data_IF_355016966007
#
_entry.id   IF_355016966007
#
_cell.length_a   1.000
_cell.length_b   1.000
_cell.length_c   1.000
_cell.angle_alpha   90.00
_cell.angle_beta   90.00
_cell.angle_gamma   90.00
#
_symmetry.space_group_name_H-M   'P 1'
#
loop_
_entity.id
_entity.type
_entity.pdbx_description
1 polymer ?
#
# COMPACT_ATOMS: atom_id res chain seq x y z
N UNK A 1 30.48 30.54 -15.89
CA UNK A 1 28.55 30.75 -16.46
C UNK A 1 27.90 29.51 -14.69
N UNK A 2 27.73 30.17 -14.11
CA UNK A 2 27.21 29.83 -12.39
C UNK A 2 25.63 28.93 -13.03
N UNK A 3 25.73 27.79 -13.13
CA UNK A 3 24.41 26.88 -13.26
C UNK A 3 23.29 27.17 -11.97
N UNK A 4 22.08 27.83 -13.11
CA UNK A 4 21.39 28.32 -12.05
C UNK A 4 20.52 27.15 -11.84
N UNK A 5 20.62 26.15 -10.47
CA UNK A 5 20.10 24.61 -9.93
C UNK A 5 18.81 25.71 -9.60
N UNK A 6 17.33 25.07 -10.24
CA UNK A 6 16.59 25.10 -10.01
C UNK A 6 15.91 24.68 -8.19
N UNK A 7 15.89 26.04 -7.66
CA UNK A 7 15.47 26.20 -6.49
C UNK A 7 13.95 25.75 -5.91
N UNK A 8 13.38 25.51 -6.92
CA UNK A 8 11.79 25.32 -7.46
C UNK A 8 11.29 23.73 -7.31
N UNK A 9 10.88 23.07 -6.83
CA UNK A 9 9.86 23.34 -5.57
C UNK A 9 9.35 22.00 -5.00
N UNK A 10 10.09 20.68 -4.95
CA UNK A 10 9.94 20.20 -3.94
C UNK A 10 9.07 19.92 -2.56
N UNK A 11 8.36 21.01 -2.22
CA UNK A 11 7.99 21.46 -1.04
C UNK A 11 6.68 21.06 -0.50
N UNK A 12 5.99 20.63 -1.20
CA UNK A 12 4.55 19.40 -0.95
C UNK A 12 3.79 18.50 -2.10
N UNK A 13 4.98 17.50 -2.46
CA UNK A 13 3.63 16.76 -2.51
C UNK A 13 3.73 15.14 -1.24
N UNK A 14 2.64 15.22 -0.30
CA UNK A 14 2.97 14.46 0.30
C UNK A 14 2.44 12.89 -0.68
N UNK A 15 3.46 12.18 -0.08
CA UNK A 15 3.70 10.75 -1.02
C UNK A 15 2.51 9.95 -0.23
N UNK A 16 1.05 10.46 0.13
CA UNK A 16 0.39 9.75 0.21
C UNK A 16 -0.11 8.58 -0.69
N UNK A 17 0.49 7.68 -0.58
CA UNK A 17 0.27 6.58 -1.05
C UNK A 17 -1.18 6.48 -2.01
N UNK A 18 -1.13 6.56 -3.46
CA UNK A 18 -2.09 6.25 -4.54
C UNK A 18 -1.98 6.02 -6.42
N UNK A 19 -0.71 5.51 -6.44
CA UNK A 19 -0.66 4.69 -8.10
C UNK A 19 0.07 3.50 -8.10
N UNK A 20 -0.67 2.29 -8.14
CA UNK A 20 -0.21 1.24 -9.16
C UNK A 20 0.74 0.05 -7.63
N UNK A 21 0.38 0.41 -6.13
CA UNK A 21 1.24 -0.23 -5.54
C UNK A 21 0.44 -1.20 -5.11
N UNK A 22 0.91 -2.65 -5.16
CA UNK A 22 0.20 -4.07 -4.67
C UNK A 22 0.70 -4.28 -3.53
N UNK A 23 -0.36 -4.35 -2.22
CA UNK A 23 0.30 -4.50 -1.26
C UNK A 23 0.55 -6.10 -0.89
N UNK A 24 1.07 -6.68 0.08
CA UNK A 24 1.65 -7.47 0.64
C UNK A 24 0.54 -8.17 1.27
N UNK A 25 0.01 -9.34 1.96
CA UNK A 25 -0.67 -10.39 2.78
C UNK A 25 0.06 -9.94 3.87
N UNK A 26 -0.82 -9.94 5.04
CA UNK A 26 0.13 -9.88 6.23
C UNK A 26 0.51 -11.53 6.98
N UNK A 27 -0.43 -12.10 6.61
CA UNK A 27 -0.37 -13.52 6.55
C UNK A 27 0.70 -14.30 5.63
N UNK A 28 0.13 -14.69 4.32
CA UNK A 28 0.85 -15.31 3.01
C UNK A 28 1.44 -14.53 2.75
N UNK A 29 1.66 -13.35 2.43
CA UNK A 29 2.76 -12.58 1.97
C UNK A 29 2.77 -12.34 0.45
N UNK A 30 1.36 -12.72 0.02
CA UNK A 30 0.95 -12.77 -1.29
C UNK A 30 0.48 -11.37 -1.85
N UNK A 31 1.00 -11.21 -3.33
CA UNK A 31 0.43 -9.64 -3.56
C UNK A 31 -1.07 -9.09 -3.78
N UNK A 32 -1.72 -8.56 -3.71
CA UNK A 32 -3.06 -7.93 -4.17
C UNK A 32 -3.17 -8.10 -5.79
N UNK A 33 -4.22 -8.63 -5.64
CA UNK A 33 -4.41 -8.88 -7.54
C UNK A 33 -4.86 -6.79 -8.22
N UNK A 34 -5.73 -5.75 -7.26
CA UNK A 34 -5.90 -5.50 -7.34
C UNK A 34 -5.09 -4.05 -6.27
N UNK A 35 -4.84 -2.94 -6.73
CA UNK A 35 -4.41 -1.56 -6.20
C UNK A 35 -4.84 -1.10 -4.62
N UNK A 36 -4.77 -1.16 -3.99
CA UNK A 36 -5.68 -1.65 -2.18
C UNK A 36 -5.88 0.04 -2.04
N UNK A 37 -6.69 0.50 -1.93
CA UNK A 37 -7.21 2.15 -1.03
C UNK A 37 -7.01 1.71 0.72
N UNK A 38 -7.19 0.27 1.13
CA UNK A 38 -7.02 0.76 2.73
C UNK A 38 -5.70 0.49 3.67
N UNK A 39 -5.76 1.66 4.13
CA UNK A 39 -4.56 1.75 5.07
C UNK A 39 -4.04 0.20 5.65
N UNK A 40 -2.74 0.11 6.06
CA UNK A 40 -2.24 -1.36 6.36
C UNK A 40 -3.18 -1.77 7.92
N UNK A 41 -3.17 -3.15 7.99
CA UNK A 41 -2.64 -4.21 7.07
C UNK A 41 -3.64 -4.68 6.23
N UNK A 42 -2.96 -5.31 5.16
CA UNK A 42 -3.89 -6.00 4.19
C UNK A 42 -3.85 -7.15 4.26
N UNK A 43 -4.98 -7.91 4.05
CA UNK A 43 -5.28 -9.51 3.53
C UNK A 43 -6.00 -10.17 2.46
N UNK A 44 -5.29 -10.99 2.08
CA UNK A 44 -5.75 -11.65 0.87
C UNK A 44 -7.06 -12.40 1.14
N UNK A 45 -8.02 -12.92 0.20
CA UNK A 45 -9.46 -13.23 0.51
C UNK A 45 -9.48 -14.58 1.40
N UNK A 46 -8.52 -15.10 0.78
CA UNK A 46 -8.23 -16.53 1.68
C UNK A 46 -7.86 -16.69 3.19
N UNK A 47 -6.68 -16.00 2.94
CA UNK A 47 -6.23 -15.42 4.85
C UNK A 47 -7.76 -15.04 5.53
N UNK A 48 -8.40 -14.14 4.79
CA UNK A 48 -9.12 -13.35 5.84
C UNK A 48 -10.78 -14.02 5.42
N UNK A 49 -10.69 -15.33 5.39
CA UNK A 49 -11.91 -16.34 5.35
C UNK A 49 -11.46 -17.25 6.61
N UNK A 50 -10.47 -17.60 6.38
CA UNK A 50 -10.30 -18.96 7.55
C UNK A 50 -9.57 -17.94 8.97
N UNK A 51 -9.61 -16.69 8.82
CA UNK A 51 -9.34 -16.10 10.11
C UNK A 51 -10.80 -15.75 10.79
N UNK A 52 -11.80 -15.38 9.81
CA UNK A 52 -13.20 -15.63 10.07
C UNK A 52 -13.82 -16.68 10.47
N UNK A 53 -13.38 -17.60 9.85
CA UNK A 53 -13.70 -19.58 10.47
C UNK A 53 -13.25 -19.55 11.89
N UNK A 54 -11.94 -19.27 11.98
CA UNK A 54 -11.33 -19.13 13.38
C UNK A 54 -12.16 -18.49 14.72
N UNK A 55 -12.56 -17.38 13.87
CA UNK A 55 -13.15 -16.06 15.48
C UNK A 55 -14.74 -16.62 15.59
N UNK A 56 -15.39 -17.66 15.02
CA UNK A 56 -16.33 -17.58 14.48
C UNK A 56 -16.66 -19.14 15.50
N UNK A 57 -15.40 -19.65 16.17
CA UNK A 57 -15.84 -20.92 16.67
C UNK A 57 -15.22 -20.39 18.27
#
# INVERSE_FOLDING_TARGET
MPRSVPKSGKRNRPKTVYKGKRYLCAICRKRSPKPVKTPAPWYCPKCLAEREEHRAQ
#
